data_IF_265802745958
#
_entry.id   IF_265802745958
#
_cell.length_a   1.000
_cell.length_b   1.000
_cell.length_c   1.000
_cell.angle_alpha   90.00
_cell.angle_beta   90.00
_cell.angle_gamma   90.00
#
_symmetry.space_group_name_H-M   'P 1'
#
loop_
_entity.id
_entity.type
_entity.pdbx_description
1 polymer ?
#
# COMPACT_ATOMS: atom_id res chain seq x y z
N UNK A 1 5.78 -27.88 -54.06
CA UNK A 1 7.03 -27.57 -53.58
C UNK A 1 7.66 -26.15 -54.31
N UNK A 2 7.48 -25.13 -52.89
CA UNK A 2 8.26 -23.60 -53.57
C UNK A 2 9.03 -23.54 -51.85
N UNK A 3 10.19 -23.82 -51.77
CA UNK A 3 10.84 -23.34 -51.04
C UNK A 3 11.47 -21.88 -50.78
N UNK A 4 10.95 -21.01 -49.57
CA UNK A 4 11.59 -19.47 -49.53
C UNK A 4 12.71 -20.10 -48.60
N UNK A 5 13.64 -19.19 -48.88
CA UNK A 5 15.29 -19.40 -48.18
C UNK A 5 15.05 -18.31 -47.09
N UNK A 6 15.42 -18.75 -46.01
CA UNK A 6 15.78 -17.99 -44.88
C UNK A 6 16.70 -17.00 -44.82
N UNK A 7 17.11 -16.08 -44.61
CA UNK A 7 18.20 -14.83 -44.89
C UNK A 7 18.48 -14.74 -43.01
N UNK A 8 19.60 -14.45 -42.66
CA UNK A 8 20.40 -14.55 -41.28
C UNK A 8 20.41 -12.82 -41.12
N UNK A 9 19.53 -12.45 -40.20
CA UNK A 9 19.41 -11.14 -39.35
C UNK A 9 21.08 -11.12 -38.44
N UNK A 10 21.83 -9.97 -39.15
CA UNK A 10 23.17 -9.33 -38.31
C UNK A 10 22.34 -8.92 -37.05
N UNK A 11 22.85 -9.02 -36.30
CA UNK A 11 22.80 -8.70 -34.74
C UNK A 11 23.95 -7.40 -34.91
N UNK A 12 23.42 -6.13 -35.10
CA UNK A 12 24.32 -5.02 -34.45
C UNK A 12 24.63 -4.43 -33.12
N UNK A 13 25.71 -4.38 -32.46
CA UNK A 13 25.84 -4.39 -31.15
C UNK A 13 25.53 -2.73 -30.75
N UNK A 14 25.08 -1.90 -30.05
CA UNK A 14 25.23 -0.77 -29.73
C UNK A 14 25.81 -0.03 -29.05
N UNK A 15 26.65 0.26 -28.85
CA UNK A 15 27.54 0.78 -27.70
C UNK A 15 27.09 1.87 -26.69
N UNK A 16 27.02 1.26 -25.69
CA UNK A 16 27.25 1.82 -24.10
C UNK A 16 27.72 3.16 -23.83
N UNK A 17 26.85 4.19 -24.03
CA UNK A 17 27.57 5.39 -23.57
C UNK A 17 27.43 6.12 -22.18
N UNK A 18 28.40 6.31 -21.72
CA UNK A 18 28.46 6.81 -20.11
C UNK A 18 28.28 7.82 -20.39
N UNK A 19 27.40 8.87 -19.06
CA UNK A 19 27.21 9.87 -18.92
C UNK A 19 27.76 10.19 -17.20
N UNK A 20 28.43 11.41 -17.16
CA UNK A 20 28.93 11.70 -15.95
C UNK A 20 28.39 12.98 -14.81
N UNK A 21 27.98 12.60 -13.97
CA UNK A 21 27.84 13.42 -12.94
C UNK A 21 27.17 14.50 -11.73
N UNK A 22 26.18 14.37 -11.29
CA UNK A 22 26.79 15.55 -10.12
C UNK A 22 26.33 16.99 -10.18
N UNK A 23 25.39 17.53 -9.38
CA UNK A 23 25.02 18.46 -9.22
C UNK A 23 24.53 18.65 -7.60
N UNK A 24 24.84 19.60 -7.06
CA UNK A 24 24.81 20.03 -5.44
C UNK A 24 23.95 20.97 -5.55
N UNK A 25 23.15 21.09 -4.67
CA UNK A 25 21.89 21.73 -4.02
C UNK A 25 22.57 22.61 -3.01
N UNK A 26 22.47 23.85 -3.04
CA UNK A 26 23.06 25.02 -2.35
C UNK A 26 21.72 25.79 -1.78
N UNK A 27 21.88 25.43 -0.16
CA UNK A 27 20.72 26.63 0.37
C UNK A 27 21.18 27.93 0.48
N UNK A 28 20.11 28.74 -0.17
CA UNK A 28 20.07 30.26 0.46
C UNK A 28 19.60 30.51 1.70
N UNK A 29 20.04 30.93 2.72
CA UNK A 29 19.44 31.57 3.88
C UNK A 29 19.49 32.64 3.50
N UNK A 30 18.22 33.97 3.85
CA UNK A 30 18.09 34.86 3.76
C UNK A 30 18.24 35.78 5.30
N UNK A 31 18.59 36.69 5.73
CA UNK A 31 19.23 37.46 6.97
C UNK A 31 18.61 38.82 6.14
N UNK A 32 17.28 39.38 7.17
CA UNK A 32 16.55 40.37 6.77
C UNK A 32 17.33 41.31 8.13
N UNK A 33 18.15 42.45 8.13
CA UNK A 33 18.61 43.98 8.98
C UNK A 33 17.45 44.60 9.06
N UNK A 34 16.90 45.15 10.38
CA UNK A 34 16.41 46.19 10.61
C UNK A 34 16.94 47.22 10.76
N UNK A 35 15.71 48.58 10.13
CA UNK A 35 16.16 49.90 10.34
C UNK A 35 14.91 50.46 11.14
N UNK A 36 15.14 51.71 11.98
CA UNK A 36 14.12 52.17 12.39
C UNK A 36 13.55 53.40 12.45
N UNK A 37 12.02 53.73 13.17
CA UNK A 37 11.41 55.27 13.54
C UNK A 37 11.42 56.22 12.13
N UNK A 38 10.49 57.13 12.18
CA UNK A 38 9.32 57.67 13.27
C UNK A 38 7.56 57.54 12.82
N UNK A 39 6.95 57.57 13.73
CA UNK A 39 5.49 57.89 13.91
C UNK A 39 5.28 59.61 13.65
N UNK A 40 4.13 59.58 12.80
CA UNK A 40 3.00 60.39 13.60
C UNK A 40 1.52 59.60 13.73
N UNK A 41 0.82 60.26 14.75
CA UNK A 41 -0.84 59.87 15.18
C UNK A 41 -1.51 60.10 14.29
N UNK A 42 -2.61 59.52 14.12
CA UNK A 42 -4.52 59.96 14.02
C UNK A 42 -5.24 58.59 14.20
N UNK A 43 -6.02 58.82 15.22
CA UNK A 43 -6.98 57.82 15.36
C UNK A 43 -8.30 57.62 14.57
N UNK A 44 -8.44 56.10 14.53
CA UNK A 44 -9.67 55.36 14.44
C UNK A 44 -10.02 54.59 13.98
N UNK A 45 -10.85 53.77 14.59
CA UNK A 45 -11.41 52.50 13.83
C UNK A 45 -11.23 51.44 13.55
N UNK A 46 -12.03 50.54 14.21
CA UNK A 46 -12.49 49.14 13.60
C UNK A 46 -11.68 48.14 13.00
N UNK A 47 -10.89 46.59 13.62
CA UNK A 47 -11.92 45.45 13.28
C UNK A 47 -10.85 44.76 14.19
N UNK A 48 -11.21 43.84 14.74
CA UNK A 48 -10.57 42.66 15.23
C UNK A 48 -10.13 41.76 14.54
N UNK A 49 -9.08 41.76 13.69
CA UNK A 49 -8.44 40.47 13.25
C UNK A 49 -7.45 39.75 14.11
N UNK A 50 -8.15 38.79 14.82
CA UNK A 50 -7.45 37.25 16.02
C UNK A 50 -6.56 36.85 14.39
N UNK A 51 -5.28 36.88 14.03
CA UNK A 51 -4.82 35.90 13.57
C UNK A 51 -4.64 34.77 14.11
N UNK A 52 -5.84 33.67 13.41
CA UNK A 52 -5.40 32.15 14.22
C UNK A 52 -4.50 31.18 13.39
N UNK A 53 -3.14 31.01 14.44
CA UNK A 53 -2.12 30.45 14.06
C UNK A 53 -2.27 29.19 13.49
N UNK A 54 -1.52 28.89 12.11
CA UNK A 54 -1.74 27.83 11.46
C UNK A 54 -1.53 26.31 12.70
N UNK A 55 -2.97 25.81 12.70
CA UNK A 55 -3.07 24.22 13.18
C UNK A 55 -3.67 23.46 11.91
N UNK A 56 -3.02 22.39 11.94
CA UNK A 56 -3.55 21.43 11.16
C UNK A 56 -5.12 21.63 10.40
N UNK A 57 -4.69 21.63 8.95
CA UNK A 57 -6.07 21.78 7.94
C UNK A 57 -6.50 19.71 8.35
N UNK A 58 -7.38 19.78 9.33
CA UNK A 58 -8.60 18.75 8.90
C UNK A 58 -9.14 19.20 7.71
N UNK A 59 -9.15 18.42 6.87
CA UNK A 59 -9.82 18.70 5.57
C UNK A 59 -11.40 18.33 5.53
N UNK A 60 -12.43 19.88 6.05
CA UNK A 60 -13.81 19.83 7.13
C UNK A 60 -14.78 20.21 6.11
N UNK A 61 -14.93 19.07 4.61
CA UNK A 61 -15.77 18.56 3.87
C UNK A 61 -16.72 17.45 4.27
N UNK A 62 -17.74 17.37 4.13
CA UNK A 62 -18.47 15.82 4.70
C UNK A 62 -18.26 15.36 3.57
N UNK A 63 -17.62 15.63 2.25
CA UNK A 63 -17.34 14.67 0.85
C UNK A 63 -18.53 14.77 -0.15
N UNK A 64 -18.63 14.37 -1.32
CA UNK A 64 -19.39 14.64 -2.43
C UNK A 64 -20.61 13.13 -2.45
N UNK A 65 -20.63 12.23 -1.36
CA UNK A 65 -21.29 11.31 -1.22
C UNK A 65 -21.86 11.49 0.60
N UNK A 66 -22.01 12.48 1.45
CA UNK A 66 -21.79 12.17 2.63
C UNK A 66 -23.72 12.06 3.10
N UNK A 67 -24.13 12.99 1.89
CA UNK A 67 -25.98 13.14 2.54
C UNK A 67 -26.58 11.75 2.31
N UNK A 68 -27.54 12.07 2.86
CA UNK A 68 -28.33 10.57 3.65
C UNK A 68 -28.92 10.30 1.93
N UNK A 69 -28.79 8.83 1.88
CA UNK A 69 -29.21 7.88 0.44
C UNK A 69 -30.79 8.17 1.16
N UNK A 70 -31.61 8.40 2.32
CA UNK A 70 -32.94 8.38 2.91
C UNK A 70 -33.65 9.10 2.67
N UNK A 71 -34.94 8.69 2.08
CA UNK A 71 -36.12 9.65 1.86
C UNK A 71 -36.26 10.70 3.00
N UNK A 72 -36.00 11.81 3.37
CA UNK A 72 -36.00 12.74 3.92
C UNK A 72 -37.43 13.72 4.51
N UNK A 73 -37.99 13.21 3.06
CA UNK A 73 -39.25 14.07 2.86
C UNK A 73 -39.44 13.43 1.32
N UNK A 74 -41.52 13.50 1.57
CA UNK A 74 -41.96 13.19 0.25
C UNK A 74 -42.09 13.67 -0.89
N UNK A 75 -41.49 14.54 -1.09
CA UNK A 75 -40.90 15.26 -2.47
C UNK A 75 -39.31 15.06 -2.45
N UNK A 76 -38.83 14.01 -2.28
CA UNK A 76 -37.33 13.51 -2.69
C UNK A 76 -37.22 12.88 -3.50
N UNK A 77 -36.33 13.55 -4.77
CA UNK A 77 -36.44 11.98 -5.79
C UNK A 77 -36.04 10.75 -5.24
N UNK A 78 -36.27 9.81 -6.21
CA UNK A 78 -35.94 8.30 -5.57
C UNK A 78 -34.45 8.47 -6.32
N UNK A 79 -33.41 7.76 -5.51
CA UNK A 79 -32.39 7.14 -6.34
C UNK A 79 -31.98 6.41 -7.22
N UNK A 80 -31.45 5.99 -7.67
CA UNK A 80 -31.31 4.93 -8.69
C UNK A 80 -29.79 4.56 -8.66
N UNK A 81 -29.82 3.42 -9.31
CA UNK A 81 -28.23 3.05 -9.12
C UNK A 81 -27.77 3.66 -10.81
N UNK A 82 -26.42 3.65 -10.45
CA UNK A 82 -25.42 3.62 -11.51
C UNK A 82 -23.92 3.54 -11.19
N UNK A 83 -23.17 2.80 -12.42
CA UNK A 83 -22.12 1.85 -12.27
C UNK A 83 -20.89 2.91 -12.80
N UNK A 84 -20.07 3.72 -11.90
CA UNK A 84 -19.12 4.31 -12.22
C UNK A 84 -17.82 3.24 -12.63
N UNK A 85 -16.87 2.91 -13.74
CA UNK A 85 -15.47 2.82 -14.57
C UNK A 85 -14.51 4.30 -14.34
N UNK A 86 -13.93 4.56 -13.90
CA UNK A 86 -13.23 5.24 -13.80
C UNK A 86 -11.52 4.67 -13.65
N UNK A 87 -10.59 4.72 -15.03
CA UNK A 87 -9.45 4.43 -15.23
C UNK A 87 -8.58 5.45 -14.90
N UNK A 88 -7.44 4.64 -14.20
CA UNK A 88 -6.19 6.06 -13.75
C UNK A 88 -5.41 6.45 -14.67
N UNK A 89 -4.86 7.84 -15.11
CA UNK A 89 -3.69 8.17 -15.91
C UNK A 89 -2.71 7.25 -16.33
N UNK A 90 -2.72 6.34 -17.32
CA UNK A 90 -1.13 6.30 -17.81
C UNK A 90 0.26 6.63 -17.98
N UNK A 91 0.30 7.77 -16.95
CA UNK A 91 1.79 8.68 -16.94
C UNK A 91 1.83 7.80 -15.74
N UNK A 92 3.98 7.94 -15.42
CA UNK A 92 4.33 7.15 -14.39
C UNK A 92 4.21 7.54 -12.87
N UNK A 93 3.57 8.72 -13.07
CA UNK A 93 3.40 9.38 -11.81
C UNK A 93 1.90 9.22 -11.25
N UNK A 94 0.44 8.61 -11.59
CA UNK A 94 -0.93 8.23 -11.59
C UNK A 94 -0.54 7.34 -10.13
N UNK A 95 0.21 6.28 -10.10
CA UNK A 95 0.40 5.27 -8.82
C UNK A 95 0.54 6.49 -7.37
N UNK A 96 1.74 6.94 -8.24
CA UNK A 96 2.38 8.12 -6.72
C UNK A 96 1.41 8.71 -6.26
N UNK A 97 0.59 9.71 -6.79
CA UNK A 97 -0.71 10.50 -6.51
C UNK A 97 -1.76 9.74 -6.14
N UNK A 98 -2.26 8.70 -7.15
CA UNK A 98 -2.96 8.13 -6.22
C UNK A 98 -2.93 7.75 -4.24
N UNK A 99 -1.63 6.64 -4.63
CA UNK A 99 -1.33 6.86 -2.87
C UNK A 99 -1.53 7.47 -1.97
N UNK A 100 -0.97 8.66 -2.66
CA UNK A 100 -0.89 9.90 -1.78
C UNK A 100 -2.21 10.53 -1.12
N UNK A 101 -3.12 10.80 -2.26
CA UNK A 101 -4.50 10.96 -1.85
C UNK A 101 -5.74 10.16 -1.50
N UNK A 102 -5.10 8.61 -1.06
CA UNK A 102 -5.91 7.34 -1.43
C UNK A 102 -6.81 7.33 0.17
N UNK A 103 -6.33 7.77 0.96
CA UNK A 103 -6.74 7.85 2.05
C UNK A 103 -7.82 8.64 2.56
N UNK A 104 -7.75 9.99 1.95
CA UNK A 104 -8.99 10.56 1.91
C UNK A 104 -10.21 10.54 0.71
N UNK A 105 -9.88 9.59 -0.35
CA UNK A 105 -10.56 9.18 -1.38
C UNK A 105 -11.18 8.45 -0.12
N UNK A 106 -10.86 7.14 0.37
CA UNK A 106 -11.28 6.08 1.26
C UNK A 106 -12.27 6.99 2.10
N UNK A 107 -12.08 7.89 2.62
CA UNK A 107 -12.49 8.70 3.81
C UNK A 107 -14.10 9.10 3.46
N UNK A 108 -13.99 9.87 1.99
CA UNK A 108 -15.02 10.10 1.96
C UNK A 108 -15.73 9.11 1.31
N UNK A 109 -15.44 7.75 0.82
CA UNK A 109 -16.06 6.42 0.44
C UNK A 109 -16.86 5.83 1.69
N UNK A 110 -16.31 6.29 3.08
CA UNK A 110 -16.75 5.17 3.89
C UNK A 110 -17.80 6.25 4.34
N UNK A 111 -17.94 7.56 4.13
CA UNK A 111 -19.45 8.47 4.92
C UNK A 111 -20.28 7.88 3.90
N UNK A 112 -19.94 7.48 2.48
CA UNK A 112 -20.65 7.81 1.31
C UNK A 112 -21.95 6.58 1.92
N UNK A 113 -20.81 4.92 1.78
CA UNK A 113 -21.10 3.87 2.16
C UNK A 113 -22.44 3.88 3.33
N UNK A 114 -21.80 4.63 4.47
CA UNK A 114 -22.72 5.00 5.88
C UNK A 114 -23.92 5.68 5.23
N UNK A 115 -24.15 6.78 4.43
CA UNK A 115 -24.86 7.50 4.22
C UNK A 115 -25.77 6.36 3.14
N UNK A 116 -25.38 5.20 2.68
CA UNK A 116 -25.80 4.51 1.41
C UNK A 116 -25.98 4.88 0.43
N UNK A 117 -25.16 5.98 -0.17
CA UNK A 117 -24.87 6.34 -1.52
C UNK A 117 -24.13 5.85 -2.12
N UNK A 118 -23.24 4.90 -1.49
CA UNK A 118 -22.22 4.19 -2.46
C UNK A 118 -22.64 2.62 -1.89
N UNK A 119 -22.35 1.54 -2.74
CA UNK A 119 -23.25 0.51 -2.17
C UNK A 119 -21.94 -0.89 -2.59
N UNK A 120 -21.09 -0.09 -3.19
CA UNK A 120 -19.78 -0.98 -3.76
C UNK A 120 -18.20 0.02 -4.12
N UNK A 121 -17.70 -0.37 -3.69
CA UNK A 121 -16.22 0.42 -4.21
C UNK A 121 -15.05 -0.45 -4.46
N UNK A 122 -14.46 -0.58 -5.23
CA UNK A 122 -13.05 -1.69 -5.51
C UNK A 122 -12.11 -0.94 -6.57
N UNK A 123 -10.92 -1.35 -6.45
CA UNK A 123 -9.93 -1.02 -7.28
C UNK A 123 -9.95 -1.93 -8.62
N UNK A 124 -9.78 -1.30 -9.66
CA UNK A 124 -9.41 -2.08 -11.09
C UNK A 124 -8.02 -2.22 -10.84
N UNK A 125 -7.65 -3.63 -11.17
CA UNK A 125 -6.11 -3.99 -11.73
C UNK A 125 -5.78 -3.83 -13.15
N UNK A 126 -3.80 -3.96 -13.06
CA UNK A 126 -3.59 -3.64 -14.84
C UNK A 126 -2.98 -4.93 -14.94
N UNK A 127 -2.77 -5.63 -14.04
CA UNK A 127 -2.55 -7.17 -14.55
C UNK A 127 -3.69 -8.09 -13.46
N UNK A 128 -3.51 -9.18 -13.36
CA UNK A 128 -4.60 -10.81 -13.39
C UNK A 128 -3.07 -11.12 -12.13
N UNK A 129 -4.22 -11.53 -10.98
CA UNK A 129 -3.59 -12.35 -9.65
C UNK A 129 -2.47 -13.03 -10.18
N UNK A 130 -2.47 -14.00 -11.00
CA UNK A 130 -1.70 -14.72 -11.60
C UNK A 130 -0.24 -14.41 -11.13
N UNK A 131 -0.28 -12.97 -12.12
CA UNK A 131 1.00 -12.57 -12.79
C UNK A 131 1.65 -11.24 -10.98
N UNK A 132 0.64 -11.40 -9.88
CA UNK A 132 1.21 -10.49 -9.05
C UNK A 132 1.63 -11.24 -8.16
N UNK A 133 3.14 -10.92 -7.66
CA UNK A 133 3.58 -11.78 -6.75
C UNK A 133 2.51 -11.81 -4.91
N UNK A 134 2.61 -12.28 -4.29
CA UNK A 134 2.15 -12.57 -2.95
C UNK A 134 2.72 -11.64 -2.31
N UNK A 135 4.14 -11.59 -2.32
CA UNK A 135 4.75 -10.60 -1.52
C UNK A 135 4.51 -9.10 -1.86
N UNK A 136 4.18 -8.89 -3.23
CA UNK A 136 3.70 -7.51 -3.27
C UNK A 136 2.70 -6.97 -2.93
N UNK A 137 2.16 -6.12 -2.49
CA UNK A 137 0.90 -5.05 -2.37
C UNK A 137 0.53 -5.38 -4.12
N UNK A 138 -1.61 -5.71 -4.07
CA UNK A 138 -1.81 -4.91 -5.02
C UNK A 138 -2.24 -4.08 -5.01
N UNK A 139 -2.02 -3.02 -4.22
CA UNK A 139 -1.83 -1.86 -4.07
C UNK A 139 -1.01 -1.56 -5.00
N UNK A 140 0.01 -1.56 -5.92
CA UNK A 140 1.04 -1.43 -7.22
C UNK A 140 0.62 -1.72 -8.11
N UNK A 141 -0.26 -2.50 -8.20
CA UNK A 141 -1.43 -3.36 -9.51
C UNK A 141 -2.33 -2.09 -9.88
N UNK A 142 -2.54 -1.60 -9.09
CA UNK A 142 -4.08 -0.69 -9.62
C UNK A 142 -3.93 0.22 -10.52
N UNK A 143 -4.89 0.14 -11.50
CA UNK A 143 -4.81 1.12 -12.66
C UNK A 143 -6.51 1.57 -13.13
N UNK A 144 -6.88 1.82 -11.81
CA UNK A 144 -8.05 2.17 -11.61
C UNK A 144 -9.22 1.81 -10.80
N UNK A 145 -10.74 2.56 -10.57
CA UNK A 145 -11.66 2.10 -9.89
C UNK A 145 -13.22 1.86 -10.34
N UNK A 146 -13.26 1.58 -9.82
CA UNK A 146 -15.54 1.01 -9.68
C UNK A 146 -15.86 1.06 -8.54
N UNK A 147 -17.09 1.90 -8.69
CA UNK A 147 -18.41 1.84 -7.93
C UNK A 147 -19.44 1.81 -8.49
N UNK A 148 -20.12 1.03 -7.42
CA UNK A 148 -22.07 1.17 -7.49
C UNK A 148 -22.38 2.19 -6.54
N UNK A 149 -23.04 3.34 -7.58
CA UNK A 149 -23.82 4.53 -6.33
C UNK A 149 -24.78 4.93 -6.78
N UNK A 150 -25.38 5.07 -6.01
CA UNK A 150 -26.81 5.86 -5.41
C UNK A 150 -27.19 7.13 -6.05
N UNK A 151 -27.88 7.63 -7.09
CA UNK A 151 -28.33 9.52 -7.37
C UNK A 151 -29.23 9.63 -7.85
N UNK A 152 -29.49 10.79 -8.02
CA UNK A 152 -30.81 11.47 -8.37
C UNK A 152 -31.03 11.05 -9.77
N UNK A 153 -30.31 11.81 -10.50
CA UNK A 153 -29.89 11.25 -12.17
C UNK A 153 -28.37 11.14 -12.38
N UNK A 154 -28.11 10.56 -14.01
CA UNK A 154 -26.51 10.92 -14.27
C UNK A 154 -25.97 12.28 -13.85
N UNK A 155 -26.61 13.14 -13.91
CA UNK A 155 -25.76 14.53 -14.09
C UNK A 155 -25.16 14.76 -12.54
N UNK A 156 -26.42 14.22 -11.57
CA UNK A 156 -26.33 14.29 -9.84
C UNK A 156 -25.33 13.53 -9.88
N UNK A 157 -24.96 11.93 -10.15
CA UNK A 157 -23.69 11.15 -10.15
C UNK A 157 -22.21 12.12 -10.60
N UNK A 158 -22.43 12.24 -11.84
CA UNK A 158 -21.36 12.92 -12.84
C UNK A 158 -20.45 14.06 -11.87
N UNK A 159 -21.82 14.88 -11.24
CA UNK A 159 -21.27 16.09 -10.47
C UNK A 159 -20.45 15.80 -9.28
N UNK A 160 -21.01 14.89 -8.34
CA UNK A 160 -20.56 13.87 -7.45
C UNK A 160 -19.14 13.40 -7.72
N UNK A 161 -19.07 12.38 -8.24
CA UNK A 161 -17.98 11.95 -8.95
C UNK A 161 -16.70 13.06 -9.18
N UNK A 162 -17.12 14.43 -9.95
CA UNK A 162 -15.73 15.30 -10.22
C UNK A 162 -15.19 15.97 -9.07
N UNK A 163 -16.25 15.36 -8.02
CA UNK A 163 -15.52 16.70 -6.64
C UNK A 163 -14.63 15.23 -6.12
N UNK A 164 -14.38 14.28 -6.35
CA UNK A 164 -13.85 13.04 -5.88
C UNK A 164 -12.24 13.14 -5.99
N UNK A 165 -11.70 13.22 -4.50
CA UNK A 165 -10.39 13.77 -4.59
C UNK A 165 -9.43 12.78 -5.83
N UNK A 166 -9.62 12.05 -6.36
CA UNK A 166 -8.76 10.76 -7.23
C UNK A 166 -9.12 11.43 -8.60
N UNK A 167 -10.23 12.82 -8.92
CA UNK A 167 -10.06 13.50 -10.06
C UNK A 167 -9.73 14.62 -9.96
N UNK A 168 -9.92 15.10 -8.56
CA UNK A 168 -9.14 16.85 -7.88
C UNK A 168 -7.59 16.37 -8.21
N UNK A 169 -7.00 16.06 -7.85
CA UNK A 169 -5.73 15.50 -7.73
C UNK A 169 -5.17 14.41 -9.17
N UNK A 170 -5.89 14.86 -10.22
CA UNK A 170 -5.34 13.98 -11.16
C UNK A 170 -4.96 12.40 -11.27
N UNK A 171 -5.66 11.48 -10.53
CA UNK A 171 -5.49 10.33 -10.89
C UNK A 171 -6.47 9.56 -11.57
N UNK A 172 -7.65 9.98 -12.05
CA UNK A 172 -8.94 9.58 -12.74
C UNK A 172 -8.61 10.32 -13.72
N UNK A 173 -8.24 9.79 -15.17
CA UNK A 173 -8.47 10.26 -16.43
C UNK A 173 -9.59 10.38 -17.26
N UNK A 174 -10.43 11.86 -16.98
CA UNK A 174 -11.78 12.18 -16.67
C UNK A 174 -12.20 11.83 -18.57
N UNK A 175 -11.22 11.53 -19.33
CA UNK A 175 -11.70 11.28 -20.68
C UNK A 175 -11.99 10.10 -20.65
N UNK A 176 -11.63 8.77 -19.88
CA UNK A 176 -12.13 7.77 -19.88
C UNK A 176 -13.13 7.05 -19.33
N UNK A 177 -13.53 8.16 -18.13
CA UNK A 177 -14.47 8.22 -17.20
C UNK A 177 -15.82 7.65 -18.08
N UNK A 178 -16.50 6.47 -17.40
CA UNK A 178 -17.27 5.87 -17.86
C UNK A 178 -18.50 5.86 -16.57
N UNK A 179 -20.19 6.33 -16.66
CA UNK A 179 -21.10 6.22 -15.80
C UNK A 179 -21.61 5.47 -16.78
N UNK A 180 -22.52 4.52 -16.40
CA UNK A 180 -23.67 3.90 -16.54
C UNK A 180 -25.21 4.04 -15.75
N UNK A 181 -26.39 4.02 -15.91
CA UNK A 181 -27.71 4.07 -15.45
C UNK A 181 -27.36 2.12 -14.86
N UNK A 182 -27.54 1.32 -13.77
CA UNK A 182 -27.70 -0.06 -13.90
C UNK A 182 -28.70 -0.58 -12.75
N UNK A 183 -29.25 -1.47 -13.39
CA UNK A 183 -30.24 -2.28 -12.94
C UNK A 183 -29.21 -3.73 -12.40
N UNK A 184 -29.28 -3.89 -11.46
CA UNK A 184 -28.76 -5.03 -10.64
C UNK A 184 -30.04 -6.40 -10.83
N UNK A 185 -29.27 -8.16 -11.54
CA UNK A 185 -30.19 -8.83 -11.60
C UNK A 185 -30.48 -9.82 -10.51
N UNK A 186 -29.85 -9.69 -9.32
CA UNK A 186 -30.02 -10.17 -8.34
C UNK A 186 -29.95 -9.63 -6.97
N UNK A 187 -30.94 -8.34 -7.30
CA UNK A 187 -31.11 -7.89 -5.85
C UNK A 187 -31.63 -8.95 -4.93
N UNK A 188 -30.48 -9.76 -3.77
CA UNK A 188 -30.98 -10.53 -2.70
C UNK A 188 -31.69 -9.41 -1.81
N UNK A 189 -33.61 -9.77 -1.48
CA UNK A 189 -33.74 -9.35 -0.22
C UNK A 189 -33.31 -9.60 0.49
N UNK A 190 -32.28 -9.62 0.98
CA UNK A 190 -31.55 -9.79 2.36
C UNK A 190 -31.77 -8.56 2.93
N UNK A 191 -32.20 -6.94 2.42
CA UNK A 191 -32.33 -6.26 3.16
C UNK A 191 -33.94 -6.05 4.03
N UNK A 192 -34.32 -7.46 3.85
CA UNK A 192 -36.09 -7.79 4.64
C UNK A 192 -35.27 -8.36 5.93
N UNK A 193 -33.83 -9.36 6.26
CA UNK A 193 -33.86 -9.09 7.57
C UNK A 193 -34.45 -7.93 8.66
N UNK A 194 -35.75 -7.90 8.81
CA UNK A 194 -35.73 -7.21 9.97
C UNK A 194 -35.55 -8.00 11.17
N UNK A 195 -34.22 -7.32 11.94
CA UNK A 195 -33.34 -7.72 12.63
C UNK A 195 -34.51 -8.19 13.45
N UNK A 196 -34.91 -9.02 14.37
CA UNK A 196 -36.14 -9.32 14.67
C UNK A 196 -35.63 -8.61 16.40
N UNK A 197 -36.88 -7.64 16.88
CA UNK A 197 -36.24 -7.06 18.47
C UNK A 197 -35.09 -8.51 18.81
N UNK A 198 -34.41 -7.55 19.68
CA UNK A 198 -33.19 -8.71 20.11
C UNK A 198 -34.17 -9.26 21.39
N UNK A 199 -33.60 -10.92 20.16
CA UNK A 199 -34.92 -11.93 21.69
C UNK A 199 -34.06 -12.05 23.02
N UNK A 200 -34.71 -11.89 23.69
CA UNK A 200 -34.53 -11.55 25.05
C UNK A 200 -33.81 -13.14 25.74
N UNK A 201 -32.61 -13.52 24.91
CA UNK A 201 -32.02 -14.68 25.50
C UNK A 201 -32.16 -14.84 26.88
N UNK A 202 -33.20 -15.49 27.68
CA UNK A 202 -32.93 -15.83 28.74
C UNK A 202 -31.48 -15.76 29.39
N UNK A 203 -31.17 -15.48 30.39
CA UNK A 203 -29.53 -15.28 31.01
C UNK A 203 -29.30 -16.71 31.30
N UNK A 204 -28.62 -17.44 30.96
CA UNK A 204 -28.11 -18.97 31.18
C UNK A 204 -28.20 -19.05 32.46
N UNK A 205 -28.68 -19.24 33.28
CA UNK A 205 -28.86 -20.36 34.40
C UNK A 205 -27.22 -20.55 35.29
N UNK A 206 -27.12 -20.07 36.24
CA UNK A 206 -25.56 -20.19 36.94
C UNK A 206 -24.93 -21.65 36.76
N UNK A 207 -26.09 -22.83 36.70
CA UNK A 207 -25.93 -24.12 36.32
C UNK A 207 -25.44 -24.19 35.31
N UNK A 208 -26.28 -23.58 34.08
CA UNK A 208 -25.55 -23.90 32.64
C UNK A 208 -24.42 -23.12 32.22
N UNK A 209 -23.75 -22.04 32.59
CA UNK A 209 -22.47 -21.24 33.03
C UNK A 209 -21.75 -21.93 33.56
N UNK A 210 -21.86 -22.97 34.85
CA UNK A 210 -20.85 -24.13 35.36
C UNK A 210 -20.75 -24.94 34.91
N UNK A 211 -21.75 -25.49 34.05
CA UNK A 211 -21.49 -26.66 33.13
C UNK A 211 -20.86 -26.30 32.06
N UNK A 212 -20.96 -24.89 31.32
CA UNK A 212 -19.94 -24.77 30.36
C UNK A 212 -18.96 -24.17 30.67
N UNK A 213 -17.97 -24.02 31.96
CA UNK A 213 -17.44 -23.70 32.12
C UNK A 213 -16.21 -25.23 32.36
N UNK A 214 -17.16 -26.23 33.10
CA UNK A 214 -16.54 -27.15 33.71
C UNK A 214 -16.35 -27.59 32.00
N UNK A 215 -17.00 -28.07 31.22
CA UNK A 215 -16.08 -28.63 29.87
C UNK A 215 -15.72 -27.83 28.83
N UNK A 216 -14.96 -26.15 29.00
CA UNK A 216 -14.06 -25.82 28.32
C UNK A 216 -13.13 -26.50 28.98
N UNK A 217 -13.02 -26.62 30.24
CA UNK A 217 -11.97 -26.88 31.18
C UNK A 217 -11.30 -28.21 31.30
N UNK A 218 -12.61 -29.19 30.49
CA UNK A 218 -12.27 -31.06 30.52
C UNK A 218 -11.76 -30.73 28.97
N UNK A 219 -12.03 -29.65 27.85
CA UNK A 219 -11.92 -29.90 26.74
C UNK A 219 -10.30 -29.53 26.52
N UNK A 220 -9.94 -28.50 27.33
CA UNK A 220 -8.51 -27.73 27.41
C UNK A 220 -7.28 -28.67 28.33
N UNK A 221 -7.94 -29.94 29.21
CA UNK A 221 -7.54 -30.93 29.59
C UNK A 221 -7.13 -32.11 28.80
N UNK A 222 -8.06 -32.67 28.21
CA UNK A 222 -8.02 -33.25 27.04
C UNK A 222 -7.30 -32.82 25.86
N UNK A 223 -7.37 -31.57 25.25
CA UNK A 223 -6.31 -30.95 24.92
C UNK A 223 -4.43 -31.10 24.89
N UNK A 224 -4.29 -30.72 26.16
CA UNK A 224 -3.22 -31.07 27.19
C UNK A 224 -2.58 -32.12 27.01
N UNK A 225 -3.93 -33.22 27.06
CA UNK A 225 -3.09 -34.66 27.22
C UNK A 225 -2.71 -35.05 25.40
N UNK A 226 -3.60 -34.30 25.03
CA UNK A 226 -3.32 -34.80 23.58
C UNK A 226 -1.81 -34.42 22.80
N UNK A 227 -1.18 -32.70 23.37
CA UNK A 227 -0.28 -32.69 23.37
C UNK A 227 1.03 -32.89 23.96
N UNK A 228 0.78 -33.80 24.84
CA UNK A 228 2.19 -34.60 25.89
C UNK A 228 2.45 -35.77 25.15
N UNK A 229 1.72 -36.48 23.94
CA UNK A 229 1.67 -37.84 23.63
C UNK A 229 2.35 -37.79 22.25
N UNK A 230 2.82 -36.66 21.54
CA UNK A 230 3.14 -36.40 20.51
C UNK A 230 4.02 -35.74 20.17
N UNK A 231 5.29 -35.27 21.23
CA UNK A 231 6.69 -34.50 21.03
C UNK A 231 7.51 -35.27 22.72
N UNK A 232 8.43 -36.60 21.84
CA UNK A 232 10.00 -36.63 22.58
C UNK A 232 10.56 -35.02 22.23
N UNK A 233 10.95 -33.99 23.44
CA UNK A 233 11.41 -32.70 23.34
C UNK A 233 13.29 -33.55 23.02
N UNK A 234 13.54 -34.83 23.18
CA UNK A 234 14.63 -34.93 23.62
C UNK A 234 15.50 -35.37 22.20
N UNK A 235 14.64 -35.87 21.12
CA UNK A 235 15.05 -36.41 19.90
C UNK A 235 15.31 -34.76 18.57
N UNK A 236 13.98 -33.58 19.07
CA UNK A 236 14.06 -33.23 18.47
C UNK A 236 15.32 -31.83 18.61
N UNK A 237 15.97 -31.68 20.43
CA UNK A 237 16.71 -31.04 20.68
C UNK A 237 18.17 -31.88 20.01
N UNK A 238 18.35 -32.56 20.00
CA UNK A 238 19.08 -33.81 19.49
C UNK A 238 19.88 -33.58 18.01
N UNK A 239 18.75 -33.70 17.81
CA UNK A 239 18.70 -33.63 15.41
C UNK A 239 19.05 -32.06 15.58
N UNK A 240 19.00 -31.01 16.10
CA UNK A 240 19.26 -29.62 16.37
C UNK A 240 20.80 -28.97 16.80
N UNK A 241 21.22 -30.12 17.46
CA UNK A 241 22.40 -30.08 17.86
C UNK A 241 23.30 -30.78 16.63
N UNK A 242 23.23 -31.62 16.45
CA UNK A 242 23.81 -32.26 14.82
C UNK A 242 23.57 -31.41 14.26
N UNK A 243 22.55 -30.51 13.62
CA UNK A 243 22.55 -29.86 12.58
C UNK A 243 23.78 -28.76 13.00
N UNK A 244 23.24 -28.11 13.80
CA UNK A 244 24.34 -26.68 14.30
C UNK A 244 26.00 -27.27 14.45
N UNK A 245 26.56 -28.60 14.35
CA UNK A 245 27.81 -29.00 14.58
C UNK A 245 28.03 -29.46 13.31
N UNK A 246 27.34 -29.62 12.40
CA UNK A 246 27.57 -29.98 11.32
C UNK A 246 27.64 -28.82 10.28
N UNK A 247 27.13 -27.84 10.52
CA UNK A 247 27.31 -26.32 10.09
C UNK A 247 28.42 -25.71 10.65
N UNK A 248 29.00 -25.81 11.61
CA UNK A 248 30.56 -25.11 12.56
C UNK A 248 31.15 -25.82 11.76
N UNK A 249 31.26 -27.11 11.68
CA UNK A 249 32.10 -28.06 10.78
C UNK A 249 32.60 -27.92 9.54
N UNK A 250 31.69 -27.44 8.34
CA UNK A 250 31.19 -26.90 7.41
C UNK A 250 31.97 -25.46 7.25
N UNK A 251 31.56 -24.57 7.54
CA UNK A 251 31.80 -23.11 8.02
C UNK A 251 33.90 -23.44 8.33
N UNK A 252 34.14 -24.28 9.23
CA UNK A 252 35.78 -24.18 9.65
C UNK A 252 36.41 -25.02 8.50
N UNK A 253 36.04 -25.91 8.00
CA UNK A 253 36.24 -26.72 6.75
C UNK A 253 36.54 -25.73 5.37
N UNK A 254 35.52 -24.68 5.37
CA UNK A 254 35.59 -23.82 3.85
C UNK A 254 36.93 -22.34 4.87
N UNK A 255 36.87 -22.05 5.78
CA UNK A 255 37.79 -20.91 6.08
C UNK A 255 38.96 -21.66 6.32
N UNK A 256 39.07 -22.78 6.14
CA UNK A 256 40.30 -23.53 6.17
C UNK A 256 41.28 -23.67 4.81
N UNK A 257 39.82 -23.77 4.22
CA UNK A 257 40.24 -24.07 2.52
C UNK A 257 40.68 -22.24 1.87
N UNK A 258 39.96 -21.52 2.54
CA UNK A 258 40.42 -20.10 1.90
C UNK A 258 41.67 -19.41 2.40
N UNK A 259 42.24 -19.94 3.65
CA UNK A 259 43.54 -19.68 4.46
C UNK A 259 44.39 -20.44 4.00
N UNK A 260 44.05 -21.88 3.20
CA UNK A 260 44.91 -22.39 2.02
C UNK A 260 45.39 -21.90 0.87
N UNK A 261 44.50 -21.17 0.65
CA UNK A 261 44.44 -20.83 -0.65
C UNK A 261 44.83 -19.24 -0.73
N UNK A 262 45.15 -18.64 0.09
CA UNK A 262 45.70 -17.84 0.33
C UNK A 262 46.93 -17.95 0.77
N UNK A 263 47.80 -18.63 1.70
CA UNK A 263 49.10 -19.19 1.88
C UNK A 263 49.70 -19.87 0.52
N UNK A 264 48.82 -20.57 -0.77
CA UNK A 264 49.23 -20.93 -1.45
C UNK A 264 49.97 -19.80 -2.80
N UNK A 265 48.77 -18.72 -2.63
CA UNK A 265 48.93 -17.47 -3.37
C UNK A 265 50.32 -16.86 -2.76
N UNK A 266 50.30 -16.27 -1.81
CA UNK A 266 51.60 -15.75 -1.37
C UNK A 266 52.63 -16.75 -1.28
N UNK A 267 52.83 -18.16 -1.30
CA UNK A 267 54.32 -18.89 -1.65
C UNK A 267 54.54 -18.74 -2.97
N UNK A 268 53.34 -18.46 -4.23
CA UNK A 268 53.65 -18.51 -5.52
C UNK A 268 54.49 -17.29 -5.63
N UNK A 269 53.94 -16.13 -5.08
CA UNK A 269 54.23 -14.75 -4.79
C UNK A 269 55.87 -14.30 -4.79
N UNK A 270 56.27 -15.50 -3.89
CA UNK A 270 57.56 -15.68 -3.12
C UNK A 270 58.72 -15.95 -3.87
N UNK A 271 57.89 -17.08 -4.72
CA UNK A 271 58.89 -18.10 -5.40
C UNK A 271 59.26 -16.83 -7.03
N UNK A 272 58.36 -15.96 -7.06
CA UNK A 272 58.29 -15.09 -8.57
C UNK A 272 59.03 -14.15 -7.75
N UNK A 273 59.92 -13.87 -6.62
CA UNK A 273 60.42 -12.76 -6.75
C UNK A 273 61.40 -12.34 -5.68
N UNK A 274 63.00 -13.00 -6.10
CA UNK A 274 63.98 -13.38 -6.15
C UNK A 274 64.63 -12.30 -7.60
N UNK A 275 65.53 -11.54 -7.00
CA UNK A 275 66.64 -11.12 -6.85
C UNK A 275 66.86 -9.30 -6.81
N UNK A 276 67.16 -8.54 -6.01
CA UNK A 276 67.61 -7.13 -5.54
C UNK A 276 69.17 -7.62 -6.32
N UNK A 277 69.31 -6.53 -7.59
CA UNK A 277 70.66 -6.29 -7.90
C UNK A 277 71.22 -5.33 -7.41
N UNK A 278 72.45 -5.71 -7.00
CA UNK A 278 72.88 -4.78 -6.17
C UNK A 278 73.70 -4.23 -7.47
N UNK A 279 73.90 -2.59 -7.62
CA UNK A 279 74.88 -1.88 -8.30
C UNK A 279 75.28 -0.70 -7.42
N UNK A 280 76.32 -0.49 -6.60
CA UNK A 280 76.33 0.62 -6.65
C UNK A 280 77.97 1.11 -7.71
N UNK A 281 77.72 2.52 -7.60
CA UNK A 281 78.80 3.39 -8.12
C UNK A 281 79.79 3.11 -7.66
N UNK A 282 81.26 2.89 -8.34
CA UNK A 282 82.20 3.36 -7.77
C UNK A 282 83.21 4.70 -8.63
N UNK A 283 83.47 5.48 -7.93
CA UNK A 283 84.08 6.67 -8.47
C UNK A 283 84.59 6.61 -9.84
#
# INVERSE_FOLDING_TARGET
MFALRRAPIRLLAASVEQRPTTASVRYLASAAVGVSAPFPSASAEASSSSASASGSETYAGPGPWADSALPTSPAARPLNRYIVIAEDFSDKGALARRIEVRERHLEHARRGKLAGRIELGGALLRRDFTEIDVNEPALYSMGGSIMIVRGESLEDVRQRVSQDEYILNGVWDISKLRIYPLVQAMESTLTQIKVPPPQTRPEPTQEQVQAAAEASVKAAAEEAQHQQKEEDPSASLFELRQQEQKLRTSRAKMTLSALRKAAQAQAAARASGGAPSSSAPVA
#
